data_IF_515070296098
#
_entry.id   IF_515070296098
#
_cell.length_a   1.000
_cell.length_b   1.000
_cell.length_c   1.000
_cell.angle_alpha   90.00
_cell.angle_beta   90.00
_cell.angle_gamma   90.00
#
_symmetry.space_group_name_H-M   'P 1'
#
loop_
_entity.id
_entity.type
_entity.pdbx_description
1 polymer ?
#
# COMPACT_ATOMS: atom_id res chain seq x y z
N UNK A 1 -44.09 5.19 -31.40
CA UNK A 1 -43.46 6.40 -30.75
C UNK A 1 -43.31 6.31 -29.44
N UNK A 2 -42.30 5.75 -29.07
CA UNK A 2 -41.80 5.89 -27.59
C UNK A 2 -40.34 6.68 -27.05
N UNK A 3 -41.28 7.94 -26.14
CA UNK A 3 -40.37 8.48 -25.71
C UNK A 3 -39.39 8.30 -24.66
N UNK A 4 -38.09 8.33 -25.36
CA UNK A 4 -36.46 8.35 -24.38
C UNK A 4 -36.93 8.99 -23.23
N UNK A 5 -36.60 8.57 -22.28
CA UNK A 5 -36.08 9.26 -20.81
C UNK A 5 -34.45 9.17 -20.35
N UNK A 6 -34.11 10.25 -20.35
CA UNK A 6 -32.44 10.50 -20.19
C UNK A 6 -32.62 10.55 -18.65
N UNK A 7 -32.30 9.72 -17.95
CA UNK A 7 -31.83 9.15 -16.40
C UNK A 7 -30.35 10.67 -16.51
N UNK A 8 -30.90 11.62 -15.98
CA UNK A 8 -30.27 12.53 -15.30
C UNK A 8 -29.29 12.60 -13.84
N UNK A 9 -29.00 11.30 -12.99
CA UNK A 9 -28.65 11.40 -11.97
C UNK A 9 -27.08 10.77 -12.08
N UNK A 10 -26.38 11.60 -11.00
CA UNK A 10 -24.95 11.17 -10.47
C UNK A 10 -23.87 12.48 -11.09
N UNK A 11 -24.37 13.11 -11.07
CA UNK A 11 -23.16 14.25 -10.97
C UNK A 11 -22.88 15.29 -9.57
N UNK A 12 -24.11 15.24 -8.38
CA UNK A 12 -24.09 15.43 -7.34
C UNK A 12 -23.47 14.99 -5.99
N UNK A 13 -22.57 14.21 -5.98
CA UNK A 13 -22.04 13.49 -4.58
C UNK A 13 -20.60 13.78 -4.33
N UNK A 14 -19.32 13.95 -5.29
CA UNK A 14 -18.34 14.52 -4.97
C UNK A 14 -18.17 15.84 -4.55
N UNK A 15 -18.63 16.66 -4.44
CA UNK A 15 -18.83 17.69 -4.29
C UNK A 15 -19.18 18.03 -2.38
N UNK A 16 -19.96 16.99 -2.19
CA UNK A 16 -20.53 17.09 -0.39
C UNK A 16 -19.26 16.33 0.16
N UNK A 17 -18.49 15.42 -0.04
CA UNK A 17 -17.78 14.78 0.36
C UNK A 17 -16.45 15.55 1.32
N UNK A 18 -16.03 16.69 -0.15
CA UNK A 18 -14.83 17.63 -0.10
C UNK A 18 -15.53 18.67 0.91
N UNK A 19 -16.82 19.34 1.53
CA UNK A 19 -17.48 19.96 2.02
C UNK A 19 -17.13 19.57 3.58
N UNK A 20 -17.33 18.20 3.88
CA UNK A 20 -18.02 18.08 4.90
C UNK A 20 -16.29 18.05 5.26
N UNK A 21 -15.44 17.92 5.19
CA UNK A 21 -14.38 18.16 5.87
C UNK A 21 -13.84 19.34 6.35
N UNK A 22 -14.00 20.42 5.76
CA UNK A 22 -14.01 22.01 5.79
C UNK A 22 -14.52 22.11 7.42
N UNK A 23 -15.72 21.68 7.90
CA UNK A 23 -16.33 22.20 8.67
C UNK A 23 -16.11 21.70 10.13
N UNK A 24 -15.01 20.80 10.33
CA UNK A 24 -14.83 20.36 12.02
C UNK A 24 -13.65 21.02 12.87
N UNK A 25 -13.31 22.23 12.16
CA UNK A 25 -12.05 22.95 13.21
C UNK A 25 -12.29 24.47 13.25
N UNK A 26 -13.26 25.32 13.28
CA UNK A 26 -13.48 26.42 14.31
C UNK A 26 -14.04 25.54 15.44
N UNK A 27 -12.50 26.29 16.71
CA UNK A 27 -12.75 26.91 17.74
C UNK A 27 -11.73 27.08 18.19
N UNK A 28 -11.39 27.99 18.94
CA UNK A 28 -9.68 27.96 19.85
C UNK A 28 -8.85 29.13 19.81
N UNK A 29 -9.04 30.23 20.11
CA UNK A 29 -7.97 31.53 20.42
C UNK A 29 -7.15 32.02 19.95
N UNK A 30 -7.05 33.53 19.96
CA UNK A 30 -6.23 34.58 19.27
C UNK A 30 -5.38 34.63 20.64
N UNK A 31 -3.54 34.63 20.16
CA UNK A 31 -3.03 35.09 20.82
C UNK A 31 -1.78 36.10 20.31
N UNK A 32 -1.68 37.17 20.41
CA UNK A 32 -1.02 38.30 19.26
C UNK A 32 0.45 37.58 20.10
N UNK A 33 1.35 37.02 18.84
CA UNK A 33 3.10 37.77 19.00
C UNK A 33 3.23 38.44 17.36
N UNK A 34 4.11 39.07 17.55
CA UNK A 34 5.01 40.12 16.62
C UNK A 34 4.26 39.20 15.14
N UNK A 35 3.21 39.99 14.52
CA UNK A 35 2.59 39.10 13.05
C UNK A 35 3.13 39.36 12.10
N UNK A 36 4.19 38.12 11.91
CA UNK A 36 4.81 37.72 10.54
C UNK A 36 3.92 38.23 9.43
N UNK A 37 4.28 38.93 8.59
CA UNK A 37 2.88 39.18 7.63
C UNK A 37 2.19 37.75 7.16
N UNK A 38 0.90 38.20 7.40
CA UNK A 38 -0.11 36.95 7.61
C UNK A 38 0.07 36.89 5.91
N UNK A 39 0.94 37.38 5.02
CA UNK A 39 1.15 36.60 3.78
C UNK A 39 1.74 35.67 3.22
N UNK A 40 2.72 36.13 4.40
CA UNK A 40 3.72 35.29 4.05
C UNK A 40 3.83 33.47 5.16
N UNK A 41 2.87 34.01 6.29
CA UNK A 41 2.15 32.79 6.93
C UNK A 41 1.65 31.86 6.08
N UNK A 42 0.63 32.10 5.37
CA UNK A 42 -0.26 31.80 4.23
C UNK A 42 0.88 31.05 3.40
N UNK A 43 1.90 31.69 3.06
CA UNK A 43 2.51 31.15 1.59
C UNK A 43 3.16 30.02 2.14
N UNK A 44 3.91 30.38 3.28
CA UNK A 44 4.47 28.79 4.03
C UNK A 44 3.53 27.71 4.46
N UNK A 45 2.95 27.76 4.90
CA UNK A 45 1.87 27.11 4.79
C UNK A 45 1.02 26.69 3.97
N UNK A 46 1.38 26.67 2.73
CA UNK A 46 1.14 26.18 1.58
C UNK A 46 1.98 25.39 0.73
N UNK A 47 3.13 26.12 0.96
CA UNK A 47 4.32 25.89 0.67
C UNK A 47 4.85 24.02 1.68
N UNK A 48 4.48 24.17 2.64
CA UNK A 48 4.72 22.95 3.33
C UNK A 48 3.47 22.16 2.90
N UNK A 49 2.69 21.94 2.77
CA UNK A 49 1.45 20.95 2.09
C UNK A 49 1.59 20.59 0.67
N UNK A 50 2.30 21.53 -0.18
CA UNK A 50 3.01 20.86 -1.57
C UNK A 50 4.17 20.09 -1.44
N UNK A 51 4.78 20.28 -0.53
CA UNK A 51 6.49 19.61 -0.22
C UNK A 51 5.99 18.26 0.39
N UNK A 52 4.60 18.25 1.28
CA UNK A 52 4.19 16.91 1.53
C UNK A 52 3.25 16.06 0.94
N UNK A 53 2.49 16.80 -0.18
CA UNK A 53 2.04 16.14 -1.36
C UNK A 53 2.92 15.48 -2.28
N UNK A 54 4.32 16.21 -2.89
CA UNK A 54 5.26 15.89 -3.26
C UNK A 54 6.08 14.92 -2.65
N UNK A 55 6.49 14.95 -1.77
CA UNK A 55 7.02 13.79 -0.94
C UNK A 55 6.21 12.52 -0.69
N UNK A 56 5.15 12.76 -0.90
CA UNK A 56 3.97 11.26 -0.52
C UNK A 56 3.31 10.75 -2.13
N UNK A 57 3.55 11.61 -3.06
CA UNK A 57 3.14 11.12 -4.47
C UNK A 57 4.05 10.07 -4.89
N UNK A 58 5.29 9.94 -4.83
CA UNK A 58 5.87 8.89 -4.84
C UNK A 58 5.40 7.42 -4.11
N UNK A 59 5.09 8.06 -3.17
CA UNK A 59 4.76 6.62 -2.23
C UNK A 59 2.98 6.20 -2.56
N UNK A 60 2.47 6.93 -3.48
CA UNK A 60 1.02 6.62 -3.90
C UNK A 60 0.45 6.32 -5.26
N UNK A 61 1.49 6.96 -5.99
CA UNK A 61 1.90 6.53 -7.58
C UNK A 61 2.55 5.34 -7.70
N UNK A 62 3.53 5.62 -7.42
CA UNK A 62 4.86 4.54 -8.02
C UNK A 62 5.00 3.33 -7.35
N UNK A 63 4.23 3.36 -5.71
CA UNK A 63 4.22 2.22 -4.82
C UNK A 63 2.46 1.34 -5.19
N UNK A 64 1.75 1.46 -5.97
CA UNK A 64 0.53 0.53 -6.52
C UNK A 64 1.87 -0.35 -7.53
N UNK A 65 2.67 0.04 -8.33
CA UNK A 65 3.61 -0.90 -9.06
C UNK A 65 4.71 -1.36 -8.24
N UNK A 66 4.71 -0.81 -6.79
CA UNK A 66 5.98 -1.38 -5.99
C UNK A 66 5.58 -2.67 -5.29
N UNK A 67 4.07 -2.09 -4.75
CA UNK A 67 2.67 -3.09 -3.87
C UNK A 67 2.67 -4.50 -4.50
N UNK A 68 2.42 -4.19 -5.89
CA UNK A 68 2.37 -5.36 -7.48
C UNK A 68 3.75 -6.09 -7.53
N UNK A 69 4.55 -5.87 -7.34
CA UNK A 69 5.97 -6.15 -7.89
C UNK A 69 6.41 -6.73 -6.61
N UNK A 70 6.08 -6.49 -5.58
CA UNK A 70 6.40 -7.13 -3.91
C UNK A 70 5.94 -8.44 -3.76
N UNK A 71 4.55 -8.77 -4.09
CA UNK A 71 3.09 -9.65 -4.08
C UNK A 71 4.25 -10.54 -5.83
N UNK A 72 4.45 -9.69 -6.88
CA UNK A 72 4.68 -10.37 -7.68
C UNK A 72 6.07 -11.97 -7.40
N UNK A 73 6.98 -11.33 -6.58
CA UNK A 73 8.31 -11.62 -6.22
C UNK A 73 7.71 -12.76 -4.60
N UNK A 74 6.68 -12.79 -3.87
CA UNK A 74 6.72 -13.53 -3.06
C UNK A 74 5.99 -14.81 -4.06
N UNK A 75 4.75 -14.52 -4.34
CA UNK A 75 4.03 -15.31 -5.69
C UNK A 75 5.55 -16.79 -6.48
N UNK A 76 6.44 -15.94 -6.82
CA UNK A 76 7.24 -16.71 -7.61
C UNK A 76 7.71 -17.38 -6.86
N UNK A 77 8.36 -17.39 -4.85
CA UNK A 77 9.14 -17.52 -4.08
C UNK A 77 8.01 -18.56 -3.99
N UNK A 78 6.88 -18.62 -3.31
CA UNK A 78 5.98 -19.78 -3.31
C UNK A 78 5.67 -20.73 -4.40
N UNK A 79 5.82 -20.26 -5.42
CA UNK A 79 5.36 -20.96 -7.08
C UNK A 79 6.51 -22.28 -6.88
N UNK A 80 7.98 -21.52 -6.89
CA UNK A 80 9.32 -22.56 -7.23
C UNK A 80 9.61 -23.36 -6.08
N UNK A 81 8.90 -23.18 -4.50
CA UNK A 81 9.41 -23.54 -3.75
C UNK A 81 8.20 -24.73 -3.70
N UNK A 82 7.30 -24.50 -4.21
CA UNK A 82 5.72 -25.31 -4.68
C UNK A 82 6.46 -26.33 -5.69
N UNK A 83 7.03 -26.45 -6.28
CA UNK A 83 7.05 -27.24 -7.74
C UNK A 83 8.79 -27.74 -7.43
N UNK A 84 9.37 -27.32 -6.67
CA UNK A 84 10.67 -28.08 -5.94
C UNK A 84 9.73 -29.69 -5.17
N UNK A 85 9.63 -29.08 -4.55
CA UNK A 85 9.22 -30.39 -3.22
C UNK A 85 7.75 -31.27 -4.42
N UNK A 86 7.42 -30.74 -5.52
CA UNK A 86 6.94 -31.70 -5.83
C UNK A 86 7.44 -32.60 -6.99
N UNK A 87 8.74 -31.74 -7.85
CA UNK A 87 9.54 -32.63 -8.14
C UNK A 87 10.21 -33.45 -7.64
N UNK A 88 11.29 -32.86 -6.29
CA UNK A 88 11.36 -34.06 -5.46
C UNK A 88 10.89 -35.35 -4.60
N UNK A 89 9.41 -35.47 -4.97
CA UNK A 89 8.29 -36.07 -3.89
C UNK A 89 8.26 -37.22 -5.59
N UNK A 90 8.00 -36.45 -6.54
CA UNK A 90 7.84 -37.28 -7.63
C UNK A 90 8.90 -37.91 -7.86
N UNK A 91 10.50 -37.28 -8.14
CA UNK A 91 11.32 -38.38 -8.44
C UNK A 91 11.78 -39.05 -7.10
N UNK A 92 11.43 -39.31 -5.96
CA UNK A 92 11.45 -39.89 -5.17
C UNK A 92 10.18 -41.45 -5.43
N UNK A 93 9.00 -41.15 -5.53
CA UNK A 93 7.86 -41.88 -6.18
C UNK A 93 8.49 -42.58 -7.21
N UNK A 94 9.58 -42.21 -8.20
CA UNK A 94 10.21 -42.83 -9.41
C UNK A 94 11.10 -43.80 -8.73
N UNK A 95 11.97 -44.35 -7.84
CA UNK A 95 12.69 -45.02 -7.25
C UNK A 95 12.03 -46.35 -7.11
N UNK A 96 13.11 -47.27 -7.29
CA UNK A 96 12.85 -48.66 -6.51
C UNK A 96 12.00 -48.40 -5.56
N UNK A 97 11.34 -49.70 -4.81
CA UNK A 97 10.81 -49.72 -3.56
C UNK A 97 11.72 -49.68 -2.72
N UNK A 98 13.21 -50.36 -2.81
CA UNK A 98 14.24 -50.81 -2.07
C UNK A 98 14.84 -49.33 -1.40
N UNK A 99 15.06 -48.37 -2.51
CA UNK A 99 15.90 -47.03 -2.70
C UNK A 99 14.41 -46.12 -2.68
N UNK A 100 13.82 -45.89 -2.47
CA UNK A 100 12.49 -45.21 -1.71
C UNK A 100 12.83 -44.99 -0.79
N UNK A 101 12.74 -43.43 -0.33
CA UNK A 101 12.40 -43.16 1.52
C UNK A 101 11.21 -42.50 1.59
N UNK A 102 9.73 -43.84 1.56
CA UNK A 102 8.78 -43.58 2.75
C UNK A 102 8.70 -42.37 3.87
N UNK A 103 9.75 -42.46 4.51
CA UNK A 103 9.77 -41.27 5.72
C UNK A 103 9.71 -39.86 4.64
N UNK A 104 11.11 -39.68 3.79
CA UNK A 104 10.98 -38.43 3.05
C UNK A 104 9.41 -38.11 2.37
N UNK A 105 9.07 -39.17 1.54
CA UNK A 105 7.45 -38.68 0.94
C UNK A 105 6.59 -38.18 2.26
N UNK A 106 6.74 -38.60 3.26
CA UNK A 106 5.31 -38.27 4.16
C UNK A 106 5.67 -37.05 4.54
N UNK A 107 7.06 -37.02 5.09
CA UNK A 107 7.70 -35.32 5.48
C UNK A 107 7.10 -34.02 4.54
N UNK A 108 7.37 -34.78 3.19
CA UNK A 108 6.98 -33.62 2.25
C UNK A 108 5.84 -33.37 1.91
N UNK A 109 5.16 -34.71 2.04
CA UNK A 109 3.82 -34.06 1.71
C UNK A 109 2.90 -33.19 2.78
N UNK A 110 3.52 -33.70 4.19
CA UNK A 110 3.08 -32.78 5.38
C UNK A 110 3.57 -31.11 4.72
N UNK A 111 4.84 -30.95 4.79
CA UNK A 111 5.20 -29.63 4.42
C UNK A 111 4.59 -28.94 3.03
N UNK A 112 4.12 -29.54 1.95
CA UNK A 112 3.56 -29.15 0.81
C UNK A 112 2.36 -28.94 1.38
N UNK A 113 1.35 -29.45 2.25
CA UNK A 113 0.61 -29.38 2.80
C UNK A 113 0.30 -27.95 3.48
N UNK A 114 1.17 -28.07 4.78
CA UNK A 114 1.32 -26.38 5.40
C UNK A 114 1.54 -25.31 4.31
N UNK A 115 2.61 -25.61 3.27
CA UNK A 115 2.59 -24.43 2.48
C UNK A 115 1.61 -23.76 1.91
N UNK A 116 1.01 -25.00 1.65
CA UNK A 116 -0.44 -24.53 0.72
C UNK A 116 -1.80 -24.24 1.18
N UNK A 117 -1.85 -24.37 2.96
CA UNK A 117 -2.42 -23.52 3.75
C UNK A 117 -1.83 -22.31 4.03
N UNK A 118 -0.61 -21.92 4.52
CA UNK A 118 -0.45 -20.80 4.46
C UNK A 118 -0.73 -19.94 3.70
N UNK A 119 0.18 -20.82 2.60
CA UNK A 119 -0.27 -19.74 1.17
C UNK A 119 -2.13 -19.43 0.85
N UNK A 120 -2.79 -19.88 1.07
CA UNK A 120 -4.21 -19.47 0.68
C UNK A 120 -4.27 -18.74 1.65
N UNK A 121 -4.13 -19.00 3.44
CA UNK A 121 -4.25 -18.06 4.28
C UNK A 121 -3.47 -16.48 3.56
N UNK A 122 -2.31 -16.36 3.27
CA UNK A 122 -1.96 -14.92 2.99
C UNK A 122 -2.36 -14.67 1.44
N UNK A 123 -2.79 -15.34 0.91
CA UNK A 123 -3.34 -14.78 -0.72
C UNK A 123 -4.77 -14.80 -0.61
N UNK A 124 -5.45 -15.32 0.24
CA UNK A 124 -6.95 -14.80 0.02
C UNK A 124 -7.26 -13.49 1.38
N UNK A 125 -6.78 -13.50 2.64
CA UNK A 125 -6.67 -12.82 3.52
C UNK A 125 -6.13 -11.61 3.88
N UNK A 126 -4.50 -11.98 3.92
CA UNK A 126 -3.81 -10.64 4.47
C UNK A 126 -3.43 -10.46 3.98
N UNK A 127 -3.22 -10.59 2.04
CA UNK A 127 -2.92 -9.51 1.59
C UNK A 127 -4.05 -8.77 0.64
N UNK A 128 -5.61 -9.70 0.39
CA UNK A 128 -6.57 -8.77 0.21
C UNK A 128 -6.99 -7.33 1.23
N UNK A 129 -6.72 -7.83 2.40
CA UNK A 129 -6.71 -6.81 3.67
C UNK A 129 -5.74 -5.86 3.23
N UNK A 130 -4.17 -6.03 3.04
CA UNK A 130 -3.15 -4.98 3.09
C UNK A 130 -3.37 -3.98 1.66
N UNK A 131 -4.09 -4.76 0.69
CA UNK A 131 -4.43 -4.05 -1.04
C UNK A 131 -5.47 -3.11 -0.59
N UNK A 132 -6.45 -3.87 0.16
CA UNK A 132 -7.72 -3.00 0.39
C UNK A 132 -6.87 -1.21 1.09
N UNK A 133 -6.01 -1.81 1.94
CA UNK A 133 -5.65 -0.64 3.04
C UNK A 133 -4.73 0.41 2.45
N UNK A 134 -4.11 -0.25 0.98
CA UNK A 134 -3.34 0.94 0.29
C UNK A 134 -4.03 1.55 -0.80
N UNK A 135 -5.49 0.73 -1.39
CA UNK A 135 -6.52 1.63 -1.66
C UNK A 135 -6.81 3.08 -1.28
N UNK A 136 -7.14 2.26 -0.16
CA UNK A 136 -7.84 3.15 1.00
C UNK A 136 -6.81 4.96 1.21
N UNK A 137 -5.57 4.64 1.44
CA UNK A 137 -4.72 5.64 1.36
C UNK A 137 -4.38 6.47 0.31
N UNK A 138 -4.37 5.81 -0.46
CA UNK A 138 -4.53 6.17 -2.18
C UNK A 138 -5.70 6.97 -3.11
N UNK A 139 -6.94 6.37 -2.15
CA UNK A 139 -7.90 7.31 -2.58
C UNK A 139 -7.98 8.76 -1.42
N UNK A 140 -7.68 8.40 -0.10
CA UNK A 140 -7.43 9.60 0.79
C UNK A 140 -6.41 10.68 0.26
N UNK A 141 -5.47 10.07 -0.47
CA UNK A 141 -4.52 10.81 -0.96
C UNK A 141 -4.96 12.07 -2.17
N UNK A 142 -5.35 11.39 -2.92
CA UNK A 142 -5.96 11.99 -4.55
C UNK A 142 -7.26 12.66 -3.92
N UNK A 143 -7.95 12.45 -2.84
CA UNK A 143 -9.00 13.42 -2.38
C UNK A 143 -8.59 14.69 -2.23
N UNK A 144 -7.50 13.97 -1.45
CA UNK A 144 -6.75 15.52 -0.48
C UNK A 144 -5.77 16.21 -1.33
N UNK A 145 -5.26 15.78 -2.21
CA UNK A 145 -4.59 16.36 -3.46
C UNK A 145 -5.49 17.58 -4.06
N UNK A 146 -6.76 16.68 -4.84
CA UNK A 146 -7.67 17.36 -5.39
C UNK A 146 -8.36 18.60 -4.17
N UNK A 147 -8.73 18.55 -2.89
CA UNK A 147 -8.82 19.57 -1.99
C UNK A 147 -7.67 20.63 -2.05
N UNK A 148 -6.48 20.40 -2.11
CA UNK A 148 -5.34 21.52 -1.84
C UNK A 148 -5.41 21.82 -3.09
N UNK A 149 -5.68 21.71 -4.44
CA UNK A 149 -5.63 22.62 -5.89
C UNK A 149 -6.81 23.26 -5.96
N UNK A 150 -8.00 23.22 -5.12
CA UNK A 150 -9.03 23.91 -5.29
C UNK A 150 -9.31 25.10 -4.36
N UNK A 151 -8.27 24.58 -2.65
CA UNK A 151 -8.13 25.63 -2.20
C UNK A 151 -7.18 26.78 -2.37
N UNK A 152 -5.81 26.09 -3.31
CA UNK A 152 -5.01 26.76 -3.86
C UNK A 152 -6.06 28.15 -4.77
N UNK A 153 -6.81 27.50 -5.84
CA UNK A 153 -7.49 28.09 -6.67
C UNK A 153 -8.39 29.40 -5.87
N UNK A 154 -8.79 28.98 -4.69
CA UNK A 154 -9.93 29.71 -4.24
C UNK A 154 -9.10 31.05 -3.20
N UNK A 155 -7.91 30.47 -3.11
CA UNK A 155 -6.64 31.79 -2.46
C UNK A 155 -6.90 33.20 -2.88
N UNK A 156 -7.22 33.21 -4.11
CA UNK A 156 -7.56 35.08 -4.38
C UNK A 156 -8.27 35.43 -3.96
N UNK A 157 -9.37 34.60 -4.29
CA UNK A 157 -10.95 34.43 -3.73
C UNK A 157 -11.08 35.19 -2.36
N UNK A 158 -10.25 34.57 -1.32
CA UNK A 158 -10.02 34.84 0.05
C UNK A 158 -9.02 36.23 -0.16
N UNK A 159 -8.36 35.87 -0.74
CA UNK A 159 -7.54 37.60 -0.77
C UNK A 159 -8.43 39.12 -1.36
N UNK A 160 -9.31 38.13 -2.03
CA UNK A 160 -10.05 39.62 -2.64
C UNK A 160 -11.02 39.88 -1.84
N UNK A 161 -11.86 38.93 -1.72
CA UNK A 161 -12.86 39.09 -0.01
C UNK A 161 -12.44 39.44 1.02
N UNK A 162 -10.96 39.72 1.25
CA UNK A 162 -10.45 40.72 2.69
C UNK A 162 -10.67 39.16 3.73
N UNK A 163 -11.12 38.07 3.50
CA UNK A 163 -11.75 36.69 4.76
C UNK A 163 -9.67 37.16 5.37
N UNK A 164 -10.32 35.58 6.51
CA UNK A 164 -9.51 35.72 7.30
C UNK A 164 -8.47 34.76 6.96
N UNK A 165 -7.11 35.60 6.42
CA UNK A 165 -6.10 34.44 6.55
C UNK A 165 -5.64 33.71 7.70
N UNK A 166 -5.85 33.78 8.87
CA UNK A 166 -5.82 32.78 9.71
C UNK A 166 -6.72 31.59 9.79
N UNK A 167 -7.37 31.76 9.19
CA UNK A 167 -8.68 30.31 8.95
C UNK A 167 -7.43 29.46 7.88
N UNK A 168 -7.69 30.41 6.77
CA UNK A 168 -6.53 29.68 5.86
C UNK A 168 -5.71 28.98 6.05
N UNK A 169 -4.52 29.53 7.04
CA UNK A 169 -3.58 29.04 7.34
C UNK A 169 -3.85 27.66 8.36
N UNK A 170 -4.84 27.98 9.17
CA UNK A 170 -5.13 26.56 9.89
C UNK A 170 -5.48 25.64 8.96
N UNK A 171 -6.02 25.82 7.68
CA UNK A 171 -6.35 24.67 6.83
C UNK A 171 -5.48 23.97 6.02
N UNK A 172 -4.56 24.55 5.72
CA UNK A 172 -2.84 24.46 5.48
C UNK A 172 -2.76 23.54 6.32
N UNK A 173 -2.59 24.09 7.69
CA UNK A 173 -1.85 23.30 8.48
C UNK A 173 -2.50 21.80 8.93
N UNK A 174 -3.93 22.00 8.85
CA UNK A 174 -4.53 20.66 9.05
C UNK A 174 -4.19 19.60 7.63
N UNK A 175 -4.34 20.68 5.93
CA UNK A 175 -3.71 19.66 5.00
C UNK A 175 -2.55 18.75 5.27
N UNK A 176 -1.65 19.08 5.77
CA UNK A 176 -0.17 19.07 6.03
C UNK A 176 -0.32 17.83 6.54
N UNK A 177 -1.17 18.00 7.99
CA UNK A 177 -1.21 16.50 9.05
C UNK A 177 -1.63 15.58 8.23
N UNK A 178 -2.78 15.68 7.46
CA UNK A 178 -3.80 14.84 7.07
C UNK A 178 -2.17 13.82 5.66
N UNK A 179 -1.84 15.02 4.85
CA UNK A 179 -1.19 14.15 3.91
C UNK A 179 0.24 13.18 4.58
N UNK A 180 0.27 14.22 5.70
CA UNK A 180 1.85 12.84 6.54
C UNK A 180 1.16 11.80 6.82
N UNK A 181 0.12 11.94 7.52
CA UNK A 181 -1.27 10.59 8.19
C UNK A 181 -1.18 9.52 7.00
N UNK A 182 -1.71 10.44 5.89
CA UNK A 182 -2.12 9.40 4.63
C UNK A 182 -0.67 8.24 4.64
N UNK A 183 0.30 9.70 3.95
CA UNK A 183 1.84 8.83 3.82
C UNK A 183 2.22 7.53 5.18
N UNK A 184 2.02 7.48 5.93
CA UNK A 184 2.57 7.00 7.24
C UNK A 184 2.00 5.60 7.20
N UNK A 185 0.69 5.49 6.97
CA UNK A 185 -0.45 4.63 6.37
C UNK A 185 0.17 3.81 5.71
N UNK A 186 0.58 4.56 4.15
CA UNK A 186 0.63 3.82 3.22
C UNK A 186 1.93 3.47 3.28
N UNK A 187 2.98 3.83 3.95
CA UNK A 187 4.62 3.70 4.21
C UNK A 187 4.42 1.78 5.15
N UNK A 188 3.36 1.78 6.10
CA UNK A 188 3.33 1.08 7.00
C UNK A 188 2.61 -0.31 6.41
N UNK A 189 1.86 -0.21 5.40
CA UNK A 189 0.96 -1.15 4.41
C UNK A 189 2.41 -1.85 3.66
N UNK A 190 3.09 -1.18 2.76
CA UNK A 190 4.00 -1.31 2.11
C UNK A 190 5.23 -2.67 3.12
N UNK A 191 5.62 -1.96 4.78
CA UNK A 191 6.48 -2.47 4.91
C UNK A 191 5.63 -4.01 5.91
N UNK A 192 5.20 -3.94 6.07
CA UNK A 192 3.96 -5.41 5.91
C UNK A 192 4.15 -6.50 4.92
N UNK A 193 3.65 -5.71 3.86
CA UNK A 193 4.03 -6.99 2.43
C UNK A 193 5.40 -7.49 2.35
N UNK A 194 6.59 -6.12 2.32
CA UNK A 194 7.88 -6.47 2.33
C UNK A 194 8.16 -7.95 3.76
N UNK A 195 7.70 -7.34 4.52
CA UNK A 195 7.88 -8.18 6.22
C UNK A 195 7.01 -9.84 5.56
N UNK A 196 6.02 -9.77 4.77
CA UNK A 196 5.77 -11.22 3.99
C UNK A 196 6.22 -11.60 3.41
N UNK A 197 6.68 -11.16 2.14
CA UNK A 197 7.65 -11.57 1.51
C UNK A 197 9.09 -12.19 2.05
N UNK A 198 9.89 -11.32 2.84
CA UNK A 198 10.90 -11.78 3.79
C UNK A 198 10.22 -13.10 4.54
N UNK A 199 9.59 -13.26 4.83
CA UNK A 199 9.08 -14.25 5.46
C UNK A 199 8.76 -15.51 4.65
N UNK A 200 8.14 -15.83 3.50
CA UNK A 200 8.30 -16.20 2.66
C UNK A 200 9.91 -16.87 1.81
N UNK A 201 10.22 -15.62 1.99
CA UNK A 201 11.75 -16.41 1.59
C UNK A 201 12.62 -17.06 2.61
N UNK A 202 12.39 -17.25 3.64
CA UNK A 202 12.93 -17.63 4.97
C UNK A 202 12.26 -19.32 4.43
N UNK A 203 10.83 -19.43 4.39
CA UNK A 203 10.18 -20.68 4.61
C UNK A 203 10.62 -21.16 3.01
N UNK A 204 11.20 -20.96 2.18
CA UNK A 204 11.03 -21.25 0.72
C UNK A 204 12.72 -21.92 1.08
N UNK A 205 13.62 -21.02 2.32
CA UNK A 205 15.25 -21.30 2.26
C UNK A 205 15.06 -22.56 3.38
N UNK A 206 14.46 -22.63 3.95
CA UNK A 206 14.10 -23.75 5.04
C UNK A 206 13.46 -25.10 4.24
N UNK A 207 12.52 -25.00 3.27
CA UNK A 207 12.42 -26.03 2.22
C UNK A 207 13.08 -26.27 1.45
N UNK A 208 14.23 -25.32 0.94
CA UNK A 208 15.30 -25.59 0.14
C UNK A 208 16.51 -27.17 0.69
N UNK A 209 16.65 -26.11 2.31
CA UNK A 209 17.53 -26.85 3.18
C UNK A 209 16.92 -28.19 3.32
N UNK A 210 15.92 -28.49 3.67
CA UNK A 210 15.09 -29.83 4.02
C UNK A 210 15.44 -30.71 2.41
N UNK A 211 15.17 -30.33 1.32
CA UNK A 211 15.17 -30.92 0.30
C UNK A 211 17.02 -31.20 -0.05
N UNK A 212 18.11 -30.45 0.22
CA UNK A 212 18.98 -30.36 -0.27
C UNK A 212 19.71 -31.28 0.72
N UNK A 213 19.05 -31.63 2.19
CA UNK A 213 19.91 -32.51 3.06
C UNK A 213 19.08 -34.04 2.10
N UNK A 214 18.09 -34.05 1.58
CA UNK A 214 18.05 -35.02 1.22
C UNK A 214 18.38 -35.53 -0.18
N UNK A 215 19.43 -34.61 -0.53
CA UNK A 215 19.86 -34.99 -1.84
C UNK A 215 19.16 -34.28 -3.68
N UNK A 216 18.62 -33.69 -2.94
CA UNK A 216 17.69 -33.00 -4.19
C UNK A 216 18.26 -31.52 -4.59
N UNK A 217 18.70 -31.09 -5.88
CA UNK A 217 19.62 -29.98 -6.18
C UNK A 217 18.99 -28.52 -5.27
N UNK A 218 19.37 -27.86 -4.96
CA UNK A 218 19.17 -26.54 -4.16
C UNK A 218 18.42 -25.69 -5.61
N UNK A 219 17.95 -24.78 -5.24
CA UNK A 219 16.17 -24.32 -6.23
C UNK A 219 16.51 -22.57 -5.70
N UNK A 220 17.91 -22.22 -4.70
CA UNK A 220 17.81 -20.87 -4.87
C UNK A 220 18.25 -20.39 -6.42
N UNK A 221 18.10 -18.81 -6.72
CA UNK A 221 18.12 -18.11 -7.71
C UNK A 221 19.99 -17.85 -7.74
N UNK A 222 20.69 -18.22 -9.10
CA UNK A 222 21.75 -17.79 -8.76
C UNK A 222 22.23 -16.33 -8.64
N UNK A 223 22.63 -16.11 -7.30
CA UNK A 223 22.97 -14.63 -6.95
C UNK A 223 23.53 -14.04 -7.93
N UNK A 224 23.29 -13.26 -9.43
CA UNK A 224 23.43 -12.86 -10.29
C UNK A 224 24.63 -12.15 -9.52
N UNK A 225 26.10 -12.04 -9.82
CA UNK A 225 27.31 -11.52 -9.57
C UNK A 225 26.71 -10.28 -10.08
N UNK A 226 27.16 -9.41 -8.97
CA UNK A 226 27.06 -8.33 -8.88
C UNK A 226 28.25 -7.33 -9.57
#
# INVERSE_FOLDING_TARGET
>A
MQKQQFNNGSVMSVAMAAATVLLACSWSFAQEKAAEDPYLQLAVARAKVEIAIRDSGPITENNKNGFDAVWQATDQVWTRTWEAMGKARDAENRKEENARSQPFIEENNGKIESLNRDWQTFNQKDRQELREKIQEAIGEFNTLNQAFIYQVQQEQNFKNAKLDLTQLVAIYGTMEKKVVEIRAKAKAVIEKEKAAQQNWEKTAATVDAFLTKAGYPSQKPAEKAQ
#
